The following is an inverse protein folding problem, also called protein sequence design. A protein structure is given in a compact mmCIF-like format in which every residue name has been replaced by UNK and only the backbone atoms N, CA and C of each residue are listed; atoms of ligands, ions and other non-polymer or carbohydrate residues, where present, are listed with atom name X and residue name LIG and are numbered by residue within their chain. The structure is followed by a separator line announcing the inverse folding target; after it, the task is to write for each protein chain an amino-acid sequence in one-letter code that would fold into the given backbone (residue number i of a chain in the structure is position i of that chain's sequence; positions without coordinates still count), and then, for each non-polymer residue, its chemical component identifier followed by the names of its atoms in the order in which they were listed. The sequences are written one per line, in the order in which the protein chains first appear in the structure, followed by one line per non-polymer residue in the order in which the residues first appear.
data_IF_501657260740
#
_entry.id   IF_501657260740
#
_cell.length_a   1.000
_cell.length_b   1.000
_cell.length_c   1.000
_cell.angle_alpha   90.00
_cell.angle_beta   90.00
_cell.angle_gamma   90.00
#
_symmetry.space_group_name_H-M   'P 1'
#
loop_
_entity.id
_entity.type
_entity.pdbx_description
1 polymer ?
#
# COMPACT_ATOMS: atom_id res chain seq x y z
N UNK A 1 -9.29 5.38 19.72
CA UNK A 1 -9.84 5.88 18.44
C UNK A 1 -8.73 6.22 17.53
N UNK A 2 -8.31 5.82 16.42
CA UNK A 2 -7.81 6.57 15.67
C UNK A 2 -7.92 7.42 14.50
N UNK A 3 -7.83 8.32 13.45
CA UNK A 3 -8.43 9.02 12.72
C UNK A 3 -7.79 8.86 11.15
N UNK A 4 -8.87 8.02 10.19
CA UNK A 4 -8.46 8.35 9.01
C UNK A 4 -8.80 9.18 8.19
N UNK A 5 -7.65 9.28 7.43
CA UNK A 5 -8.09 10.46 6.50
C UNK A 5 -9.32 10.63 5.44
N UNK A 6 -10.75 9.57 5.52
CA UNK A 6 -11.68 9.69 4.90
C UNK A 6 -10.92 9.70 3.61
N UNK A 7 -12.04 8.82 2.71
CA UNK A 7 -11.95 8.76 1.70
C UNK A 7 -12.59 9.98 0.59
N UNK A 8 -13.57 10.62 1.32
CA UNK A 8 -14.53 11.77 1.46
C UNK A 8 -14.06 13.02 1.84
N UNK A 9 -12.78 13.23 2.12
CA UNK A 9 -11.97 14.29 2.44
C UNK A 9 -12.24 14.70 4.30
N UNK A 10 -13.47 14.08 5.01
CA UNK A 10 -13.47 14.36 6.22
C UNK A 10 -13.27 13.05 6.85
N UNK A 11 -12.28 13.36 7.79
CA UNK A 11 -11.47 12.78 8.43
C UNK A 11 -12.68 11.57 9.86
N UNK A 12 -13.01 9.97 9.45
CA UNK A 12 -13.12 9.52 10.30
C UNK A 12 -12.48 9.14 11.59
N UNK A 13 -13.21 8.86 12.56
CA UNK A 13 -12.39 7.99 14.14
C UNK A 13 -13.09 6.69 13.80
N UNK A 14 -11.63 5.64 13.96
CA UNK A 14 -12.03 4.45 14.01
C UNK A 14 -12.02 4.15 15.37
N UNK A 15 -13.16 3.43 15.98
CA UNK A 15 -12.79 2.92 17.50
C UNK A 15 -12.08 1.27 17.07
N UNK A 16 -11.17 1.23 17.98
CA UNK A 16 -10.84 -0.13 18.85
C UNK A 16 -11.35 -0.65 20.12
N UNK A 17 -11.18 -1.70 19.64
CA UNK A 17 -11.63 -2.63 21.28
C UNK A 17 -10.42 -3.06 21.90
N UNK A 18 -9.98 -3.52 23.04
CA UNK A 18 -9.12 -3.38 23.97
C UNK A 18 -8.57 -4.53 23.69
N UNK A 19 -9.26 -5.88 23.50
CA UNK A 19 -9.08 -6.91 23.18
C UNK A 19 -8.31 -6.87 21.89
N UNK A 20 -8.51 -6.44 20.71
CA UNK A 20 -8.40 -5.98 19.17
C UNK A 20 -6.91 -5.88 19.08
N UNK A 21 -6.46 -4.36 19.94
CA UNK A 21 -5.55 -3.65 20.05
C UNK A 21 -4.25 -4.76 21.00
N UNK A 22 -4.55 -5.76 21.97
CA UNK A 22 -3.86 -6.48 22.87
C UNK A 22 -3.57 -7.78 21.53
N UNK A 23 -4.00 -8.12 21.13
CA UNK A 23 -4.27 -9.50 20.16
C UNK A 23 -3.36 -9.27 18.86
N UNK A 24 -3.60 -7.61 18.27
CA UNK A 24 -2.99 -7.42 17.14
C UNK A 24 -1.13 -6.89 17.90
N UNK A 25 -1.34 -6.66 18.63
CA UNK A 25 0.17 -6.43 18.98
C UNK A 25 1.03 -7.68 19.34
N UNK A 26 0.05 -8.37 20.03
CA UNK A 26 0.98 -10.24 19.99
C UNK A 26 1.19 -10.66 18.34
N UNK A 27 -0.15 -10.78 17.72
CA UNK A 27 0.34 -10.90 16.62
C UNK A 27 1.49 -10.57 15.88
N UNK A 28 1.59 -8.95 15.66
CA UNK A 28 2.35 -8.31 15.01
C UNK A 28 4.25 -9.01 15.55
N UNK A 29 3.90 -8.97 16.69
CA UNK A 29 5.31 -9.35 17.16
C UNK A 29 5.74 -11.05 17.19
N UNK A 30 4.59 -11.73 17.08
CA UNK A 30 4.87 -13.59 15.99
C UNK A 30 5.66 -13.10 15.02
N UNK A 31 4.50 -12.99 14.15
CA UNK A 31 4.99 -12.58 12.78
C UNK A 31 6.17 -11.56 12.41
N UNK A 32 6.41 -10.86 13.00
CA UNK A 32 7.72 -10.18 12.65
C UNK A 32 9.17 -10.77 13.34
N UNK A 33 8.75 -11.85 14.41
CA UNK A 33 9.51 -12.53 15.31
C UNK A 33 10.69 -11.18 15.72
N UNK A 34 9.82 -11.02 16.67
CA UNK A 34 10.00 -9.72 17.56
C UNK A 34 10.63 -10.39 18.91
N UNK A 35 11.53 -10.08 19.58
CA UNK A 35 12.17 -10.14 20.62
C UNK A 35 12.78 -9.31 21.80
N UNK A 36 13.30 -9.94 22.86
CA UNK A 36 13.80 -8.90 23.99
C UNK A 36 14.89 -8.49 23.03
N UNK A 37 15.77 -8.98 22.17
CA UNK A 37 16.67 -8.23 21.09
C UNK A 37 16.87 -7.82 20.32
N UNK A 38 15.37 -7.59 19.87
CA UNK A 38 15.18 -6.91 18.47
C UNK A 38 15.41 -5.40 18.83
N UNK A 39 15.67 -4.33 17.74
CA UNK A 39 16.04 -3.04 17.97
C UNK A 39 15.13 -2.32 16.67
N UNK A 40 14.31 -1.85 16.96
CA UNK A 40 12.69 -0.72 15.86
C UNK A 40 13.26 0.10 15.43
N UNK A 41 13.79 0.81 14.28
CA UNK A 41 13.59 2.07 13.70
C UNK A 41 12.46 2.58 13.39
N UNK A 42 11.78 3.68 13.63
CA UNK A 42 11.11 4.55 13.82
C UNK A 42 10.67 5.38 12.59
N UNK A 43 10.40 4.64 11.10
CA UNK A 43 10.04 5.18 9.88
C UNK A 43 8.91 5.61 9.84
N UNK A 44 8.13 4.96 10.45
CA UNK A 44 6.14 4.96 10.29
C UNK A 44 5.95 5.93 11.09
N UNK A 45 5.26 6.35 11.19
CA UNK A 45 4.70 7.68 11.98
C UNK A 45 3.80 7.08 13.31
N UNK A 46 3.89 7.12 14.63
CA UNK A 46 3.50 6.53 15.72
C UNK A 46 2.26 6.49 15.82
N UNK A 47 1.39 7.65 15.14
CA UNK A 47 -0.15 7.48 15.19
C UNK A 47 -0.47 7.08 14.09
N UNK A 48 -0.16 6.61 12.73
CA UNK A 48 -1.15 6.02 11.49
C UNK A 48 -0.90 4.29 12.41
N UNK A 49 -2.42 4.14 12.31
CA UNK A 49 -2.66 2.55 13.05
C UNK A 49 -2.07 2.35 14.28
N UNK A 50 -1.86 3.67 14.97
CA UNK A 50 -0.71 3.67 16.25
C UNK A 50 0.32 2.68 15.91
N UNK A 51 0.82 3.29 14.97
CA UNK A 51 2.03 2.58 14.52
C UNK A 51 2.17 1.29 13.82
N UNK A 52 0.85 0.94 13.19
CA UNK A 52 1.18 -0.48 13.05
C UNK A 52 0.95 -1.24 14.23
N UNK A 53 0.51 -1.22 15.30
CA UNK A 53 0.51 -1.97 16.47
C UNK A 53 1.91 -1.87 16.79
N UNK A 54 3.29 -1.85 16.45
CA UNK A 54 4.35 -1.81 16.74
C UNK A 54 4.61 -1.02 18.15
N UNK A 55 4.04 0.02 18.43
CA UNK A 55 4.74 0.85 19.87
C UNK A 55 4.23 -0.30 20.88
N UNK A 56 3.08 -1.18 20.62
CA UNK A 56 3.16 -2.03 21.39
C UNK A 56 3.36 -3.30 21.57
N UNK A 57 3.72 -3.78 19.99
CA UNK A 57 4.32 -5.03 19.54
C UNK A 57 5.88 -5.10 20.43
N UNK A 58 7.00 -4.36 20.09
CA UNK A 58 7.67 -3.80 20.43
C UNK A 58 8.26 -3.86 22.24
N UNK A 59 7.16 -2.85 22.93
CA UNK A 59 7.36 -2.45 24.37
C UNK A 59 6.90 -3.87 24.78
N UNK A 60 6.33 -5.06 24.34
CA UNK A 60 5.22 -6.31 24.72
C UNK A 60 6.52 -6.97 24.74
N UNK A 61 7.46 -7.08 24.09
CA UNK A 61 8.65 -8.24 23.96
C UNK A 61 9.98 -7.92 24.80
N UNK A 62 9.88 -6.40 25.42
CA UNK A 62 10.85 -5.71 25.98
C UNK A 62 12.37 -5.48 24.82
N UNK A 63 11.71 -4.98 23.70
CA UNK A 63 12.70 -4.61 22.61
C UNK A 63 12.94 -3.04 22.63
N UNK A 64 13.84 -2.77 21.89
CA UNK A 64 14.40 -1.15 21.76
C UNK A 64 14.00 -0.35 20.92
N UNK A 65 13.36 0.74 21.34
CA UNK A 65 12.67 1.54 20.20
C UNK A 65 13.88 2.88 19.94
N UNK A 66 14.45 2.74 18.40
CA UNK A 66 15.02 4.42 17.85
C UNK A 66 13.97 4.68 16.92
N UNK A 67 14.16 6.29 17.98
CA UNK A 67 12.86 6.63 17.26
C UNK A 67 13.41 8.40 16.03
N UNK A 68 12.85 8.39 15.23
CA UNK A 68 13.17 9.46 14.59
C UNK A 68 11.97 10.49 14.30
N UNK A 69 13.11 11.90 14.32
CA UNK A 69 12.13 12.87 14.63
C UNK A 69 11.50 13.27 13.07
N UNK A 70 11.92 12.69 11.81
CA UNK A 70 12.02 13.59 10.58
C UNK A 70 12.82 12.22 9.81
N UNK A 71 12.00 11.42 8.87
CA UNK A 71 13.09 10.48 7.76
C UNK A 71 13.59 11.28 6.97
N UNK A 72 15.14 11.03 7.44
CA UNK A 72 16.05 11.32 6.58
C UNK A 72 16.88 9.93 5.64
N UNK A 73 16.41 10.02 4.39
CA UNK A 73 16.89 8.17 4.37
C UNK A 73 18.63 7.93 4.57
N UNK A 74 19.56 9.02 4.65
CA UNK A 74 21.07 9.00 4.94
C UNK A 74 21.24 8.97 6.40
N UNK A 75 20.43 9.87 7.65
CA UNK A 75 20.16 9.05 8.72
C UNK A 75 19.52 7.80 9.04
N UNK A 76 18.27 7.43 8.37
CA UNK A 76 18.32 6.01 8.41
C UNK A 76 19.46 5.00 8.06
N UNK A 77 20.43 5.07 6.77
CA UNK A 77 21.34 4.27 7.64
C UNK A 77 22.23 4.21 8.26
N UNK A 78 22.46 5.63 8.92
CA UNK A 78 23.54 5.78 9.63
C UNK A 78 23.06 5.11 11.01
N UNK A 79 21.70 5.52 11.51
CA UNK A 79 20.93 4.58 12.41
C UNK A 79 20.77 3.53 12.24
N UNK A 80 20.29 2.54 11.01
CA UNK A 80 20.57 1.38 11.35
C UNK A 80 21.84 0.70 11.79
N UNK A 81 23.14 1.35 11.30
CA UNK A 81 24.23 0.66 11.56
C UNK A 81 24.45 0.89 13.00
N UNK A 82 24.38 2.48 13.53
CA UNK A 82 24.77 2.62 14.65
C UNK A 82 24.19 1.77 15.90
N UNK A 83 22.87 1.16 15.84
CA UNK A 83 21.66 0.75 16.87
C UNK A 83 21.80 -0.42 16.51
N UNK A 84 22.47 -1.27 15.18
CA UNK A 84 22.28 -2.26 14.98
C UNK A 84 20.69 -2.93 14.70
N UNK A 85 19.82 -1.56 13.91
CA UNK A 85 18.58 -1.59 13.71
C UNK A 85 17.99 -3.72 12.95
N UNK A 86 17.48 -3.99 13.38
CA UNK A 86 16.76 -5.35 13.29
C UNK A 86 15.60 -5.23 12.53
N UNK A 87 14.27 -4.28 12.52
CA UNK A 87 13.07 -4.38 12.27
C UNK A 87 13.17 -2.56 11.98
N UNK A 88 11.93 -2.24 11.06
CA UNK A 88 11.44 -0.94 10.84
C UNK A 88 10.18 -1.56 9.85
N UNK A 89 9.11 -0.21 9.98
CA UNK A 89 8.02 0.02 9.17
C UNK A 89 8.04 0.84 8.11
N UNK A 90 8.42 0.63 7.12
CA UNK A 90 8.44 1.70 5.88
C UNK A 90 6.78 1.89 4.97
N UNK A 91 6.21 2.99 4.49
CA UNK A 91 5.94 3.20 3.90
C UNK A 91 6.65 3.12 2.46
N UNK A 92 5.80 2.82 1.28
CA UNK A 92 7.20 2.69 -0.18
C UNK A 92 7.34 3.83 -0.85
N UNK A 93 7.01 5.28 -0.42
CA UNK A 93 7.38 6.58 -0.05
C UNK A 93 9.03 6.46 0.57
N UNK A 94 9.13 5.92 1.70
CA UNK A 94 10.35 5.86 2.43
C UNK A 94 11.58 4.90 1.70
N UNK A 95 10.97 3.88 1.07
CA UNK A 95 11.72 2.93 0.59
C UNK A 95 12.25 3.48 -0.99
N UNK A 96 11.85 4.32 -1.35
CA UNK A 96 12.10 4.99 -2.43
C UNK A 96 12.78 6.18 -2.44
N UNK A 97 12.79 6.89 -0.97
CA UNK A 97 13.67 7.63 -0.73
C UNK A 97 15.28 6.78 -0.34
N UNK A 98 14.87 5.84 0.15
CA UNK A 98 15.98 5.05 0.78
C UNK A 98 16.82 4.77 -0.45
N UNK A 99 16.28 4.10 -1.55
CA UNK A 99 16.47 3.91 -2.36
C UNK A 99 17.47 4.85 -3.61
N UNK A 100 16.98 6.21 -3.38
CA UNK A 100 17.39 7.80 -4.30
C UNK A 100 19.01 8.16 -3.14
N UNK A 101 19.04 7.68 -1.77
CA UNK A 101 20.14 7.69 -0.92
C UNK A 101 21.45 7.75 -1.62
N UNK A 102 22.25 8.79 -1.33
CA UNK A 102 23.76 8.29 -1.30
C UNK A 102 24.49 7.22 -0.49
N UNK A 103 24.14 7.05 0.33
CA UNK A 103 23.79 5.67 1.09
C UNK A 103 23.90 4.32 0.83
N UNK A 104 23.85 4.05 -0.31
CA UNK A 104 22.98 2.96 -0.74
C UNK A 104 24.32 2.18 -1.19
N UNK A 105 24.60 0.90 -0.07
CA UNK A 105 25.44 0.08 -1.01
C UNK A 105 24.62 -1.74 -0.81
N UNK A 106 25.63 -2.55 -1.76
CA UNK A 106 25.48 -3.85 -1.56
C UNK A 106 25.61 -4.05 0.15
N UNK A 107 24.65 -4.80 1.16
CA UNK A 107 24.82 -5.20 2.32
C UNK A 107 24.10 -4.06 3.44
N UNK A 108 23.91 -2.96 2.70
CA UNK A 108 23.43 -1.54 3.83
C UNK A 108 22.56 -1.87 5.01
N UNK A 109 21.50 -2.77 4.51
CA UNK A 109 20.36 -3.23 5.29
C UNK A 109 20.16 -4.86 5.98
N UNK A 110 21.30 -5.29 5.46
CA UNK A 110 21.87 -6.50 6.01
C UNK A 110 21.25 -7.02 7.34
N UNK A 111 20.56 -7.97 7.64
CA UNK A 111 20.15 -8.52 8.59
C UNK A 111 18.89 -7.91 9.60
N UNK A 112 18.18 -6.39 8.59
CA UNK A 112 17.32 -5.49 8.63
C UNK A 112 15.88 -6.27 7.86
N UNK A 113 15.13 -6.67 8.83
CA UNK A 113 13.36 -6.93 8.47
C UNK A 113 12.65 -5.64 8.29
N UNK A 114 12.34 -5.61 6.98
CA UNK A 114 11.29 -4.24 6.42
C UNK A 114 9.77 -4.45 5.82
N UNK A 115 9.11 -3.98 7.01
CA UNK A 115 7.34 -4.05 7.00
C UNK A 115 7.28 -3.00 6.12
N UNK A 116 6.48 -3.16 4.75
CA UNK A 116 5.96 -2.07 3.99
C UNK A 116 4.78 -2.17 3.67
N UNK A 117 3.53 -1.18 3.87
CA UNK A 117 2.28 -1.25 2.87
C UNK A 117 1.80 0.08 3.33
N UNK A 118 0.29 -0.13 3.10
CA UNK A 118 -0.10 1.36 2.49
C UNK A 118 -0.20 2.15 1.58
N UNK A 119 0.13 1.17 0.36
CA UNK A 119 0.21 1.22 -1.20
C UNK A 119 1.14 0.21 -1.43
N UNK A 120 1.03 -0.57 -2.74
CA UNK A 120 1.44 -1.32 -3.12
C UNK A 120 3.53 -0.59 -3.99
N UNK A 121 4.52 -1.44 -3.32
CA UNK A 121 5.61 -0.80 -3.10
C UNK A 121 5.62 -0.88 -4.87
N UNK A 122 6.14 -0.45 -5.90
CA UNK A 122 6.85 -0.65 -6.96
C UNK A 122 8.16 -1.38 -7.16
N UNK A 123 8.06 -2.43 -8.65
CA UNK A 123 8.84 -4.30 -7.85
C UNK A 123 10.19 -3.59 -8.02
N UNK A 124 10.72 -2.34 -8.86
CA UNK A 124 11.90 -2.03 -8.67
C UNK A 124 12.81 -1.76 -7.30
N UNK A 125 11.50 -0.87 -6.56
CA UNK A 125 12.02 -0.56 -5.04
C UNK A 125 11.85 -1.56 -4.74
N UNK A 126 11.69 -2.86 -4.71
CA UNK A 126 11.37 -3.81 -4.00
C UNK A 126 12.99 -4.86 -4.12
N UNK A 127 13.19 -4.62 -5.61
CA UNK A 127 14.65 -4.93 -6.05
C UNK A 127 15.41 -4.16 -5.31
N UNK A 128 15.94 -3.09 -5.36
CA UNK A 128 16.31 -2.38 -4.36
C UNK A 128 16.82 -2.51 -3.31
N UNK A 129 15.88 -2.68 -2.41
CA UNK A 129 15.70 -3.33 -0.90
C UNK A 129 16.53 -4.58 -0.87
N UNK A 130 16.15 -5.85 -1.79
CA UNK A 130 16.56 -6.85 -1.18
C UNK A 130 18.21 -6.74 -1.87
N UNK A 131 18.83 -5.81 -2.67
CA UNK A 131 19.80 -5.76 -3.42
C UNK A 131 20.98 -5.11 -1.90
N UNK A 132 20.14 -4.54 -1.26
CA UNK A 132 20.56 -3.87 0.20
C UNK A 132 20.54 -4.52 1.26
N UNK A 133 20.53 -6.11 1.02
CA UNK A 133 20.67 -7.25 1.82
C UNK A 133 19.09 -7.24 2.70
N UNK A 134 18.24 -6.36 2.54
CA UNK A 134 17.28 -6.27 3.67
C UNK A 134 16.16 -7.52 3.44
N UNK A 135 15.78 -8.06 4.82
CA UNK A 135 14.17 -8.51 4.01
C UNK A 135 13.38 -8.48 4.35
N UNK A 136 12.12 -7.93 2.96
CA UNK A 136 11.18 -7.06 3.51
C UNK A 136 10.01 -7.80 2.93
N UNK A 137 8.73 -7.95 3.52
CA UNK A 137 7.74 -8.40 4.21
C UNK A 137 6.52 -7.31 3.49
N UNK A 138 5.97 -7.58 2.51
CA UNK A 138 4.72 -6.42 2.07
C UNK A 138 3.40 -6.70 2.60
N UNK A 139 2.71 -6.22 3.29
CA UNK A 139 1.54 -5.78 4.02
C UNK A 139 0.60 -4.88 3.87
N UNK A 140 -0.65 -5.63 3.75
CA UNK A 140 -2.34 -4.78 3.75
C UNK A 140 -2.71 -4.96 4.79
N UNK A 141 -3.05 -3.47 5.04
CA UNK A 141 -4.60 -3.23 5.64
C UNK A 141 -4.74 -2.25 6.02
N UNK A 142 -5.74 -1.52 6.68
CA UNK A 142 -6.49 -0.03 7.22
C UNK A 142 -6.72 0.10 8.34
N UNK A 143 -6.85 1.59 8.47
CA UNK A 143 -7.03 1.99 10.12
C UNK A 143 -8.23 0.60 10.71
N UNK A 144 -9.47 0.70 10.02
CA UNK A 144 -10.39 0.14 10.14
C UNK A 144 -10.10 -1.39 10.35
N UNK A 145 -8.94 -2.23 10.33
CA UNK A 145 -8.57 -3.32 10.57
C UNK A 145 -7.34 -3.34 11.65
N UNK A 146 -7.25 -1.88 11.95
CA UNK A 146 -5.81 -1.58 13.18
C UNK A 146 -4.59 -2.32 12.52
N UNK A 147 -4.08 -1.60 11.57
CA UNK A 147 -3.16 -2.01 10.48
C UNK A 147 -3.12 -3.63 10.16
N UNK A 148 -2.12 -4.22 9.76
CA UNK A 148 -2.00 -5.49 8.53
C UNK A 148 -3.10 -6.58 9.13
N UNK A 149 -3.53 -6.35 7.86
CA UNK A 149 -4.86 -7.79 7.97
C UNK A 149 -4.24 -9.47 7.36
N UNK A 150 -3.28 -8.87 6.34
CA UNK A 150 -2.40 -9.95 5.17
C UNK A 150 -0.75 -9.68 5.22
N UNK A 151 -0.03 -10.40 4.69
CA UNK A 151 0.92 -10.83 4.56
C UNK A 151 2.08 -11.34 3.54
N UNK A 152 2.42 -11.05 3.02
CA UNK A 152 2.99 -11.85 1.28
C UNK A 152 4.27 -12.47 2.02
N UNK A 153 3.78 -13.45 3.13
CA UNK A 153 4.34 -14.45 3.41
C UNK A 153 5.98 -15.55 2.35
N UNK A 154 6.81 -15.29 2.36
CA UNK A 154 7.90 -16.02 1.62
C UNK A 154 7.67 -17.07 1.58
N UNK A 155 7.61 -17.81 0.27
CA UNK A 155 7.62 -19.63 0.24
C UNK A 155 8.64 -19.73 0.06
N UNK A 156 9.15 -21.30 0.40
CA UNK A 156 10.57 -21.68 0.33
C UNK A 156 10.55 -21.82 -1.13
N UNK A 157 9.70 -21.98 -2.19
CA UNK A 157 10.39 -22.41 -3.56
C UNK A 157 10.35 -20.82 -4.08
N UNK A 158 10.17 -19.64 -3.83
CA UNK A 158 11.01 -18.55 -4.27
C UNK A 158 12.04 -18.29 -4.24
N UNK A 159 12.72 -18.68 -3.48
CA UNK A 159 14.30 -18.49 -3.39
C UNK A 159 15.32 -18.94 -4.16
N UNK A 160 14.60 -19.88 -5.55
CA UNK A 160 14.86 -20.33 -6.46
C UNK A 160 14.56 -19.78 -7.71
N UNK A 161 13.67 -18.64 -7.70
CA UNK A 161 12.84 -17.78 -8.59
C UNK A 161 14.24 -16.44 -9.31
N UNK A 162 14.04 -16.09 -9.95
CA UNK A 162 14.51 -14.66 -10.37
C UNK A 162 14.36 -13.57 -9.71
N UNK A 163 14.91 -12.55 -9.27
CA UNK A 163 15.00 -11.46 -8.76
C UNK A 163 13.52 -10.31 -8.71
N UNK A 164 13.55 -10.42 -10.40
CA UNK A 164 12.38 -10.35 -11.11
C UNK A 164 10.89 -11.25 -10.42
N UNK A 165 11.55 -12.47 -10.58
CA UNK A 165 10.04 -12.44 -10.20
C UNK A 165 9.69 -12.60 -8.64
N UNK A 166 10.70 -13.00 -7.92
CA UNK A 166 10.87 -12.82 -6.24
C UNK A 166 9.75 -11.62 -6.18
N UNK A 167 10.05 -10.36 -6.70
CA UNK A 167 9.60 -8.85 -6.46
C UNK A 167 8.08 -8.90 -6.84
N UNK A 168 8.36 -9.78 -8.01
CA UNK A 168 6.55 -9.73 -8.63
C UNK A 168 5.77 -10.67 -7.60
N UNK A 169 6.22 -11.90 -6.76
CA UNK A 169 5.43 -12.51 -5.69
C UNK A 169 5.35 -11.70 -4.90
N UNK A 170 6.46 -10.97 -3.96
CA UNK A 170 6.32 -10.09 -2.87
C UNK A 170 5.50 -8.59 -3.47
N UNK A 171 4.96 -8.15 -4.46
CA UNK A 171 3.88 -7.30 -4.75
C UNK A 171 2.76 -7.53 -4.50
N UNK A 172 2.50 -8.53 -4.48
CA UNK A 172 0.94 -9.25 -4.02
C UNK A 172 1.00 -9.06 -2.18
N UNK A 173 -0.90 -8.62 -1.88
CA UNK A 173 -0.53 -8.19 -0.38
C UNK A 173 -0.75 -9.52 0.14
N UNK A 174 -0.48 -10.37 -0.60
CA UNK A 174 -0.12 -12.21 0.40
C UNK A 174 -1.28 -12.58 0.87
N UNK A 175 -1.25 -13.03 2.19
CA UNK A 175 -2.26 -13.98 2.85
C UNK A 175 -2.65 -13.61 4.05
N UNK A 176 -3.83 -14.12 4.90
CA UNK A 176 -4.29 -13.47 6.22
C UNK A 176 -3.62 -13.95 6.55
N UNK A 177 -3.34 -13.05 7.79
CA UNK A 177 -2.48 -13.13 8.80
C UNK A 177 -3.28 -14.57 9.90
N UNK A 178 -2.43 -15.29 9.94
CA UNK A 178 -3.24 -16.22 10.95
C UNK A 178 -3.08 -15.84 12.27
N UNK A 179 -2.15 -15.39 13.02
CA UNK A 179 -1.91 -15.50 14.44
C UNK A 179 -2.69 -14.29 15.00
N UNK A 180 -3.69 -13.56 13.55
CA UNK A 180 -4.65 -12.20 14.09
C UNK A 180 -6.00 -13.09 13.89
N UNK A 181 -6.03 -14.06 13.69
CA UNK A 181 -7.73 -14.66 13.13
C UNK A 181 -8.30 -13.63 13.03
N UNK A 182 -8.15 -12.92 11.20
CA UNK A 182 -8.57 -12.15 10.58
C UNK A 182 -8.82 -12.88 9.34
N UNK A 183 -10.12 -12.81 9.89
CA UNK A 183 -10.82 -13.53 7.96
C UNK A 183 -10.70 -12.50 7.21
N UNK A 184 -9.65 -12.78 5.94
CA UNK A 184 -9.81 -11.94 4.71
C UNK A 184 -10.49 -12.72 3.73
N UNK A 185 -12.16 -11.84 3.03
CA UNK A 185 -12.05 -12.86 1.74
C UNK A 185 -11.93 -11.81 0.64
N UNK A 186 -12.59 -12.19 -0.45
CA UNK A 186 -12.53 -11.44 -1.68
C UNK A 186 -13.85 -12.32 -2.30
N UNK A 187 -14.77 -11.53 -2.39
CA UNK A 187 -16.44 -11.65 -2.59
C UNK A 187 -16.59 -10.86 -4.13
N UNK A 188 -17.57 -11.37 -4.39
CA UNK A 188 -18.47 -11.00 -5.35
C UNK A 188 -19.30 -9.94 -4.87
N UNK A 189 -20.63 -9.22 -5.88
CA UNK A 189 -21.51 -8.54 -4.96
C UNK A 189 -22.34 -9.51 -4.44
N UNK A 190 -22.94 -10.82 -4.51
CA UNK A 190 -23.63 -10.97 -3.50
C UNK A 190 -23.14 -12.16 -2.50
N UNK A 191 -21.79 -11.82 -2.28
CA UNK A 191 -21.02 -12.20 -1.32
C UNK A 191 -20.22 -13.75 -1.16
N UNK A 192 -20.36 -14.18 -2.78
CA UNK A 192 -20.02 -15.45 -2.87
C UNK A 192 -18.16 -15.36 -2.97
N UNK A 193 -17.69 -15.93 -2.42
CA UNK A 193 -16.07 -15.74 -2.51
C UNK A 193 -15.76 -16.17 -4.26
N UNK A 194 -14.50 -15.20 -4.19
CA UNK A 194 -14.34 -15.12 -6.58
C UNK A 194 -13.70 -16.53 -6.30
N UNK A 195 -13.09 -17.24 -7.35
CA UNK A 195 -12.79 -18.12 -8.14
C UNK A 195 -11.42 -17.59 -7.65
N UNK A 196 -9.94 -18.74 -7.38
CA UNK A 196 -8.51 -18.45 -7.43
C UNK A 196 -8.01 -18.72 -8.57
N UNK A 197 -8.75 -17.74 -9.37
CA UNK A 197 -8.15 -17.54 -10.94
C UNK A 197 -7.33 -16.32 -11.22
N UNK A 198 -6.81 -15.83 -10.29
CA UNK A 198 -6.21 -14.14 -10.48
C UNK A 198 -7.12 -13.52 -11.65
N UNK A 199 -7.56 -13.37 -11.97
CA UNK A 199 -8.50 -12.79 -13.24
C UNK A 199 -10.03 -12.21 -12.58
N UNK A 200 -10.84 -13.00 -11.55
CA UNK A 200 -11.98 -12.50 -11.33
C UNK A 200 -11.71 -11.69 -10.01
N UNK A 201 -12.05 -10.20 -10.45
CA UNK A 201 -12.37 -9.36 -9.51
C UNK A 201 -13.40 -9.58 -8.80
N UNK A 202 -13.34 -9.00 -7.12
CA UNK A 202 -14.31 -9.18 -6.16
C UNK A 202 -13.87 -8.10 -5.09
N UNK A 203 -14.43 -7.87 -3.88
CA UNK A 203 -13.87 -6.86 -3.53
C UNK A 203 -13.53 -7.19 -1.89
N UNK A 204 -12.45 -6.83 -1.21
CA UNK A 204 -11.68 -7.50 -0.04
C UNK A 204 -13.05 -6.84 0.93
N UNK A 205 -13.06 -8.28 2.05
CA UNK A 205 -13.79 -7.83 2.87
C UNK A 205 -13.19 -8.58 4.15
N UNK A 206 -13.34 -7.82 5.00
CA UNK A 206 -12.74 -8.35 6.72
C UNK A 206 -14.03 -8.44 7.81
N UNK A 207 -13.12 -9.70 8.28
CA UNK A 207 -13.88 -9.80 9.94
C UNK A 207 -12.98 -10.76 11.20
N UNK A 208 -13.39 -10.23 11.60
CA UNK A 208 -11.84 -10.49 12.93
C UNK A 208 -12.09 -9.48 14.24
N UNK A 209 -11.22 -10.16 15.31
CA UNK A 209 -10.74 -9.28 16.99
C UNK A 209 -9.60 -8.01 16.60
N UNK A 210 -9.53 -7.67 15.06
CA UNK A 210 -8.76 -6.27 15.35
C UNK A 210 -9.67 -5.49 13.93
N UNK A 211 -10.77 -6.08 13.81
CA UNK A 211 -11.57 -4.97 12.74
C UNK A 211 -12.30 -4.25 14.00
N UNK A 212 -12.27 -2.90 13.60
CA UNK A 212 -12.88 -1.78 14.30
C UNK A 212 -14.07 -2.10 14.84
N UNK A 213 -14.62 -2.13 15.97
CA UNK A 213 -16.12 -1.84 16.50
C UNK A 213 -17.11 -0.95 15.79
N UNK A 214 -16.74 0.05 15.15
CA UNK A 214 -17.40 1.10 13.73
C UNK A 214 -16.52 2.81 13.95
N UNK A 215 -17.48 3.32 12.87
CA UNK A 215 -16.62 5.05 13.06
C UNK A 215 -17.25 5.70 14.79
N UNK A 216 -16.55 6.31 14.97
CA UNK A 216 -17.11 7.43 16.44
C UNK A 216 -18.08 8.24 15.77
N UNK A 217 -18.89 7.82 16.72
CA UNK A 217 -20.25 8.48 16.01
C UNK A 217 -20.73 9.26 15.37
N UNK A 218 -20.78 7.73 13.94
CA UNK A 218 -21.45 8.02 12.80
C UNK A 218 -21.44 6.10 12.89
N UNK A 219 -23.15 6.07 13.46
CA UNK A 219 -23.66 4.49 13.44
C UNK A 219 -24.30 4.53 12.03
N UNK A 220 -24.42 5.50 10.92
CA UNK A 220 -24.69 5.40 9.44
C UNK A 220 -23.77 4.88 8.71
N UNK A 221 -22.10 5.49 8.92
CA UNK A 221 -21.43 4.96 8.32
C UNK A 221 -20.61 3.45 8.37
N UNK A 222 -21.00 3.71 9.94
CA UNK A 222 -21.00 2.32 10.57
C UNK A 222 -21.42 0.98 9.80
N UNK A 223 -22.90 0.80 9.53
CA UNK A 223 -23.65 -0.01 9.54
C UNK A 223 -23.83 -0.12 7.91
N UNK A 224 -23.16 1.09 7.41
CA UNK A 224 -22.98 0.49 5.73
C UNK A 224 -21.68 -0.59 5.80
N UNK A 225 -20.76 0.29 6.15
CA UNK A 225 -19.21 -0.24 6.27
C UNK A 225 -19.26 -1.75 6.69
N UNK A 226 -20.47 -2.53 7.54
CA UNK A 226 -20.35 -3.68 8.18
C UNK A 226 -21.71 -4.24 6.93
N UNK A 227 -22.19 -3.99 6.24
CA UNK A 227 -23.13 -4.84 5.45
C UNK A 227 -22.78 -6.03 5.32
N UNK A 228 -23.92 -6.87 5.61
CA UNK A 228 -23.71 -8.60 5.55
C UNK A 228 -23.15 -8.79 6.94
N UNK A 229 -22.52 -8.21 8.01
CA UNK A 229 -21.76 -8.96 9.00
C UNK A 229 -20.22 -8.89 8.74
N UNK A 230 -19.62 -8.48 7.45
CA UNK A 230 -18.39 -8.07 7.18
C UNK A 230 -18.13 -6.63 7.14
N UNK A 231 -16.53 -6.27 7.33
CA UNK A 231 -16.09 -5.08 6.98
C UNK A 231 -15.80 -5.18 5.46
N UNK A 232 -16.74 -4.21 4.89
CA UNK A 232 -16.28 -4.12 3.15
C UNK A 232 -15.05 -2.77 3.33
N UNK A 233 -13.93 -3.29 2.76
CA UNK A 233 -12.57 -2.45 2.46
C UNK A 233 -12.81 -1.48 1.36
N UNK A 234 -13.58 -1.62 0.75
CA UNK A 234 -13.87 -0.81 -0.84
C UNK A 234 -12.66 -0.69 -1.67
N UNK A 235 -11.43 -1.54 -1.47
CA UNK A 235 -10.57 -2.03 -2.14
C UNK A 235 -10.79 -3.68 -3.28
N UNK A 236 -10.40 -3.63 -4.45
CA UNK A 236 -10.72 -4.46 -4.99
C UNK A 236 -9.66 -5.34 -5.18
N UNK A 237 -9.62 -7.03 -5.33
CA UNK A 237 -9.10 -7.53 -5.72
C UNK A 237 -9.17 -9.07 -6.09
N UNK A 238 -7.94 -9.11 -6.73
CA UNK A 238 -7.86 -11.06 -7.16
C UNK A 238 -7.03 -11.89 -6.06
N UNK A 239 -7.83 -13.02 -6.24
CA UNK A 239 -7.31 -14.19 -6.05
C UNK A 239 -6.27 -15.03 -6.08
N UNK A 240 -5.40 -15.24 -6.00
CA UNK A 240 -4.04 -16.46 -7.15
C UNK A 240 -4.01 -18.01 -6.91
N UNK A 241 -4.03 -18.86 -7.57
CA UNK A 241 -4.29 -20.16 -6.92
C UNK A 241 -3.68 -20.61 -6.27
N UNK A 242 -2.57 -20.01 -5.74
CA UNK A 242 -1.85 -20.34 -3.97
C UNK A 242 -2.42 -19.28 -2.85
N UNK A 243 -3.47 -18.57 -3.20
CA UNK A 243 -4.41 -18.20 -2.39
C UNK A 243 -3.88 -16.74 -2.19
N UNK A 244 -3.09 -16.15 -2.55
CA UNK A 244 -2.48 -14.69 -1.98
C UNK A 244 -3.75 -14.16 -3.20
N UNK A 245 -4.03 -12.90 -1.98
CA UNK A 245 -4.66 -11.50 -2.75
C UNK A 245 -4.06 -10.81 -3.52
N UNK A 246 -3.84 -10.04 -4.39
CA UNK A 246 -3.23 -8.83 -5.18
C UNK A 246 -4.48 -7.78 -5.14
N UNK A 247 -4.46 -6.54 -4.85
CA UNK A 247 -5.16 -5.83 -4.99
C UNK A 247 -5.10 -4.90 -6.19
N UNK A 248 -6.70 -4.97 -7.07
CA UNK A 248 -5.97 -4.24 -8.55
C UNK A 248 -6.47 -2.47 -8.26
N UNK A 249 -7.34 -1.96 -7.65
CA UNK A 249 -7.70 -0.98 -7.41
C UNK A 249 -8.75 -0.51 -5.86
N UNK A 250 -8.79 0.39 -5.81
CA UNK A 250 -10.15 0.97 -5.00
C UNK A 250 -11.25 0.76 -5.95
N UNK A 251 -12.30 0.87 -5.23
CA UNK A 251 -13.67 0.75 -6.23
C UNK A 251 -14.14 2.08 -6.67
N UNK A 252 -13.78 3.45 -6.16
CA UNK A 252 -13.84 4.54 -6.31
C UNK A 252 -12.86 5.25 -7.43
N UNK A 253 -11.74 4.21 -7.06
CA UNK A 253 -10.40 4.77 -8.39
C UNK A 253 -10.27 4.17 -9.51
N UNK A 254 -11.13 2.87 -10.07
CA UNK A 254 -11.19 2.43 -10.91
C UNK A 254 -11.68 3.84 -11.91
N UNK A 255 -10.87 3.83 -13.41
CA UNK A 255 -11.59 4.28 -14.24
C UNK A 255 -12.28 3.93 -15.34
N UNK A 256 -13.43 4.53 -15.67
CA UNK A 256 -14.20 3.69 -16.90
C UNK A 256 -14.22 4.65 -17.59
N UNK A 257 -13.46 3.93 -18.67
CA UNK A 257 -13.29 4.52 -19.87
C UNK A 257 -14.15 3.74 -21.21
N UNK A 258 -14.63 4.24 -21.85
CA UNK A 258 -15.56 4.03 -23.01
C UNK A 258 -16.48 2.41 -22.45
N UNK A 259 -16.33 2.29 -21.45
CA UNK A 259 -17.25 0.65 -20.42
C UNK A 259 -16.06 -0.30 -20.47
N UNK A 260 -14.71 0.19 -20.07
CA UNK A 260 -13.65 -0.72 -19.21
C UNK A 260 -13.43 -0.04 -18.41
N UNK A 261 -12.75 -1.07 -17.58
CA UNK A 261 -12.38 -0.63 -16.09
C UNK A 261 -10.84 -0.80 -16.38
N UNK A 262 -10.29 0.57 -15.85
CA UNK A 262 -8.73 0.51 -15.90
C UNK A 262 -8.53 0.85 -14.46
N UNK A 263 -7.80 -0.13 -14.25
CA UNK A 263 -6.93 -0.18 -12.85
C UNK A 263 -5.81 0.96 -12.81
N UNK A 264 -5.89 1.91 -11.80
CA UNK A 264 -4.96 3.09 -12.15
C UNK A 264 -4.10 2.70 -11.12
N UNK A 265 -3.81 1.72 -10.27
CA UNK A 265 -2.55 1.18 -9.91
C UNK A 265 -2.04 0.23 -10.99
N UNK A 266 -2.57 0.00 -11.96
CA UNK A 266 -1.82 -1.43 -13.31
C UNK A 266 -1.12 -0.05 -13.94
N UNK A 267 -1.64 1.04 -14.15
CA UNK A 267 -1.19 2.14 -14.63
C UNK A 267 -0.05 2.74 -13.75
N UNK A 268 -0.25 2.76 -12.41
CA UNK A 268 1.02 3.56 -12.05
C UNK A 268 2.12 2.50 -11.30
N UNK A 269 1.66 1.22 -11.73
CA UNK A 269 3.06 0.08 -11.52
C UNK A 269 3.79 0.50 -13.06
N UNK A 270 3.49 0.78 -13.85
CA UNK A 270 3.88 0.30 -15.29
C UNK A 270 4.88 2.17 -15.00
N UNK A 271 4.10 2.66 -15.59
CA UNK A 271 4.93 4.46 -15.27
C UNK A 271 5.95 4.53 -14.23
N UNK A 272 6.29 3.76 -12.88
CA UNK A 272 7.35 3.12 -11.94
C UNK A 272 8.09 2.29 -12.86
N UNK A 273 8.14 1.82 -13.65
CA UNK A 273 9.12 1.01 -14.71
C UNK A 273 10.08 2.02 -15.01
N UNK A 274 9.78 3.27 -15.67
CA UNK A 274 10.58 4.05 -16.33
C UNK A 274 11.20 4.73 -15.58
N UNK A 275 12.95 4.75 -16.07
CA UNK A 275 14.09 5.21 -15.51
C UNK A 275 13.73 6.92 -14.53
N UNK A 276 13.52 7.33 -15.19
CA UNK A 276 13.37 9.03 -14.87
C UNK A 276 12.16 9.25 -14.17
N UNK A 277 10.76 8.09 -13.79
CA UNK A 277 9.99 8.54 -13.06
C UNK A 277 10.24 8.53 -11.45
N UNK A 278 10.24 9.59 -10.74
CA UNK A 278 10.10 9.00 -9.21
C UNK A 278 9.00 8.50 -8.73
N UNK A 279 8.19 8.99 -8.87
CA UNK A 279 6.49 8.81 -8.61
C UNK A 279 5.57 8.80 -9.34
N UNK A 280 4.40 8.60 -9.35
CA UNK A 280 3.11 8.15 -10.42
C UNK A 280 2.14 8.18 -9.52
N UNK A 281 0.90 8.64 -10.01
CA UNK A 281 -0.42 8.93 -9.58
C UNK A 281 -1.43 9.05 -10.98
N UNK A 282 -2.48 8.22 -10.99
CA UNK A 282 -3.25 8.09 -12.23
C UNK A 282 -4.56 8.33 -11.78
N UNK A 283 -5.67 8.95 -12.10
CA UNK A 283 -6.90 9.28 -12.08
C UNK A 283 -7.80 9.60 -13.23
N UNK A 284 -9.01 8.92 -13.27
CA UNK A 284 -9.62 9.32 -14.26
C UNK A 284 -10.19 10.45 -14.61
N UNK A 285 -10.54 11.32 -15.61
CA UNK A 285 -10.59 12.87 -15.91
C UNK A 285 -11.75 12.50 -17.30
N UNK A 286 -12.78 13.78 -16.77
CA UNK A 286 -13.52 13.65 -17.88
C UNK A 286 -13.32 13.82 -19.52
N UNK A 287 -14.01 12.55 -20.25
CA UNK A 287 -13.56 12.99 -21.00
C UNK A 287 -15.15 12.60 -22.14
N UNK A 288 -15.05 13.78 -23.16
CA UNK A 288 -16.25 13.54 -24.19
C UNK A 288 -16.81 12.60 -24.27
N UNK A 289 -15.82 11.51 -25.25
CA UNK A 289 -15.77 10.51 -26.26
C UNK A 289 -16.53 9.45 -24.98
N UNK A 290 -15.36 9.24 -24.27
CA UNK A 290 -15.43 7.77 -23.57
C UNK A 290 -16.04 7.85 -22.04
N UNK A 291 -16.17 9.27 -21.52
CA UNK A 291 -17.14 9.26 -20.16
C UNK A 291 -16.04 9.57 -19.09
N UNK A 292 -14.53 8.59 -18.86
CA UNK A 292 -13.37 8.90 -18.31
C UNK A 292 -12.12 8.99 -19.16
N UNK A 293 -11.31 9.11 -19.08
CA UNK A 293 -9.96 8.80 -19.64
C UNK A 293 -9.16 8.97 -18.14
N UNK A 294 -7.86 7.98 -18.40
CA UNK A 294 -6.57 8.01 -17.83
C UNK A 294 -5.76 9.09 -17.89
N UNK A 295 -5.46 10.14 -16.74
CA UNK A 295 -4.65 10.99 -16.35
C UNK A 295 -3.68 11.01 -15.47
N UNK A 296 -2.31 10.70 -16.10
CA UNK A 296 -0.68 10.22 -15.17
C UNK A 296 -0.38 11.69 -14.83
N UNK A 297 -0.35 11.70 -13.10
CA UNK A 297 0.73 12.89 -12.49
C UNK A 297 1.56 12.24 -11.89
N UNK A 298 3.27 13.02 -12.12
CA UNK A 298 4.40 12.45 -12.44
C UNK A 298 5.37 13.39 -12.40
N UNK A 299 5.63 12.84 -11.06
CA UNK A 299 7.10 13.41 -10.10
C UNK A 299 8.56 12.74 -10.80
N UNK A 300 9.83 13.39 -11.72
CA UNK A 300 10.71 13.01 -11.91
C UNK A 300 11.71 13.16 -11.39
N UNK A 301 12.38 12.03 -11.44
CA UNK A 301 13.89 11.99 -10.91
C UNK A 301 14.89 13.55 -11.17
N UNK A 302 15.43 13.75 -10.49
CA UNK A 302 16.55 14.52 -10.58
C UNK A 302 17.46 14.16 -11.15
N UNK A 303 17.69 15.84 -12.53
CA UNK A 303 18.62 15.25 -13.59
C UNK A 303 18.38 14.53 -14.75
N UNK A 304 16.85 13.89 -14.29
CA UNK A 304 15.79 13.87 -16.26
C UNK A 304 14.80 14.25 -16.54
N UNK A 305 14.79 14.43 -17.95
CA UNK A 305 14.25 15.25 -18.51
C UNK A 305 13.33 14.63 -19.54
N UNK A 306 11.91 14.15 -19.69
CA UNK A 306 11.32 13.74 -20.61
C UNK A 306 10.45 14.48 -21.11
N UNK A 307 9.37 13.91 -21.86
CA UNK A 307 8.36 14.77 -22.70
C UNK A 307 6.93 13.86 -22.09
N UNK A 308 5.66 14.28 -21.86
CA UNK A 308 4.55 13.86 -21.95
C UNK A 308 4.23 12.40 -22.78
N UNK A 309 4.69 13.19 -24.01
CA UNK A 309 4.17 11.73 -25.34
C UNK A 309 5.08 10.68 -25.26
N UNK A 310 6.75 11.08 -24.89
CA UNK A 310 7.69 9.50 -24.67
C UNK A 310 6.98 8.90 -23.43
N UNK A 311 6.14 9.08 -22.20
CA UNK A 311 5.56 8.37 -21.14
C UNK A 311 4.39 7.74 -21.72
N UNK A 312 3.64 8.72 -22.51
CA UNK A 312 2.91 7.85 -23.18
C UNK A 312 2.97 6.85 -23.81
N UNK A 313 4.12 6.73 -24.33
CA UNK A 313 4.05 5.78 -25.69
C UNK A 313 5.02 4.52 -25.08
N UNK A 314 6.08 4.70 -23.38
CA UNK A 314 6.31 3.75 -22.92
C UNK A 314 5.37 3.01 -22.37
N UNK A 315 4.10 3.77 -22.31
CA UNK A 315 2.99 3.02 -21.89
C UNK A 315 2.35 2.29 -22.32
N UNK A 316 1.69 2.79 -23.82
CA UNK A 316 1.15 2.44 -24.97
C UNK A 316 1.94 1.13 -25.45
N UNK A 317 3.29 0.62 -25.34
CA UNK A 317 4.24 -0.06 -25.96
C UNK A 317 4.13 -1.71 -24.69
N UNK A 318 3.64 -1.79 -23.54
CA UNK A 318 3.51 -2.47 -22.45
C UNK A 318 2.08 -2.37 -22.28
N UNK A 319 1.09 -1.67 -22.05
CA UNK A 319 0.25 -1.40 -21.40
C UNK A 319 -1.32 -2.01 -22.77
N UNK A 320 -2.35 -2.48 -22.86
CA UNK A 320 -3.38 -2.46 -23.68
C UNK A 320 -3.88 -0.74 -23.54
N UNK A 321 -3.86 -0.73 -25.14
CA UNK A 321 -3.66 0.70 -25.65
C UNK A 321 -4.51 1.64 -24.93
N UNK A 322 -6.04 1.05 -24.32
CA UNK A 322 -6.94 2.09 -23.88
C UNK A 322 -6.66 2.45 -22.17
N UNK A 323 -5.63 1.55 -21.48
CA UNK A 323 -5.20 1.83 -20.32
C UNK A 323 -4.02 3.06 -20.43
N UNK A 324 -3.40 3.26 -21.39
CA UNK A 324 -2.47 4.28 -21.28
C UNK A 324 -2.60 5.57 -20.97
N UNK A 325 -2.10 6.46 -20.39
CA UNK A 325 -2.45 7.61 -20.23
C UNK A 325 -2.91 8.53 -21.41
N UNK A 326 -4.04 9.35 -21.50
CA UNK A 326 -4.39 10.09 -22.61
C UNK A 326 -3.61 11.59 -22.39
N UNK A 327 -3.24 12.20 -20.65
CA UNK A 327 -2.47 12.87 -20.54
C UNK A 327 -1.63 12.69 -19.61
N UNK A 328 -0.26 13.85 -19.18
CA UNK A 328 0.73 13.50 -18.40
C UNK A 328 0.96 14.91 -17.74
N UNK A 329 0.80 15.10 -16.83
CA UNK A 329 1.37 16.35 -16.14
C UNK A 329 2.27 15.97 -15.07
N UNK A 330 3.39 16.55 -14.96
CA UNK A 330 4.65 16.88 -14.53
C UNK A 330 4.49 17.82 -13.30
N UNK A 331 4.82 17.32 -12.15
CA UNK A 331 4.89 18.19 -10.65
C UNK A 331 4.92 17.33 -9.65
N UNK A 332 5.39 18.03 -8.44
CA UNK A 332 4.98 16.84 -6.94
C UNK A 332 3.42 16.61 -6.81
N UNK A 333 3.71 15.95 -6.22
CA UNK A 333 2.28 14.64 -5.88
C UNK A 333 1.78 15.85 -4.53
N UNK A 334 0.29 15.74 -4.80
CA UNK A 334 -0.19 15.97 -2.47
C UNK A 334 -0.32 14.48 -2.07
N UNK A 335 0.73 14.94 -0.88
CA UNK A 335 0.65 13.68 0.14
C UNK A 335 0.53 13.95 1.47
N UNK A 336 -0.19 12.99 2.02
CA UNK A 336 -0.64 12.98 3.60
C UNK A 336 0.38 12.76 4.17
N UNK A 337 0.70 12.94 5.79
CA UNK A 337 1.39 13.75 6.70
C UNK A 337 2.46 11.50 6.69
N UNK A 338 1.59 10.83 5.80
CA UNK A 338 1.97 9.63 6.24
C UNK A 338 3.29 9.08 4.98
N UNK A 339 3.05 10.23 3.49
CA UNK A 339 3.47 10.20 2.35
C UNK A 339 2.76 9.21 1.36
N UNK A 340 1.55 8.98 1.52
CA UNK A 340 0.42 8.64 0.82
C UNK A 340 0.04 9.80 -0.16
N UNK A 341 0.09 9.45 -1.60
CA UNK A 341 -0.64 10.45 -2.44
C UNK A 341 -2.00 10.54 -2.06
N UNK A 342 -2.57 12.03 -2.42
CA UNK A 342 -3.92 11.91 -1.99
C UNK A 342 -4.59 11.60 -3.35
N UNK A 343 -5.10 10.69 -4.15
CA UNK A 343 -6.08 10.61 -5.03
C UNK A 343 -7.12 11.64 -5.54
N UNK A 344 -7.68 11.94 -4.07
CA UNK A 344 -8.55 12.52 -4.56
C UNK A 344 -8.80 14.11 -4.83
N UNK A 345 -7.58 14.71 -4.29
CA UNK A 345 -7.18 16.25 -4.44
C UNK A 345 -6.96 16.35 -6.51
N UNK A 346 -6.54 15.63 -6.37
CA UNK A 346 -5.60 15.69 -8.14
C UNK A 346 -7.51 15.43 -8.82
N UNK A 347 -7.98 14.25 -8.62
CA UNK A 347 -9.47 14.23 -9.39
C UNK A 347 -10.55 15.36 -8.80
N UNK A 348 -10.69 15.97 -7.67
CA UNK A 348 -11.46 16.87 -7.70
C UNK A 348 -11.20 18.08 -8.79
N UNK A 349 -9.65 18.39 -8.95
CA UNK A 349 -9.05 19.59 -9.32
C UNK A 349 -9.39 19.40 -10.87
N UNK A 350 -9.74 17.74 -11.89
CA UNK A 350 -9.81 17.90 -12.56
C UNK A 350 -11.24 17.45 -13.05
N UNK A 351 -11.78 17.23 -11.92
CA UNK A 351 -13.62 17.61 -12.54
C UNK A 351 -14.07 18.67 -11.66
N UNK A 352 -13.50 19.73 -11.31
CA UNK A 352 -14.14 20.89 -11.21
C UNK A 352 -14.92 21.25 -12.41
N UNK A 353 -16.14 21.95 -12.09
CA UNK A 353 -17.54 22.22 -13.09
C UNK A 353 -17.65 20.79 -13.95
N UNK A 354 -17.55 19.77 -13.54
CA UNK A 354 -18.06 18.60 -14.12
C UNK A 354 -18.69 17.67 -13.05
N UNK A 355 -20.07 17.42 -13.88
CA UNK A 355 -20.42 16.20 -12.81
C UNK A 355 -19.83 14.79 -12.80
N UNK A 356 -19.53 14.24 -11.84
CA UNK A 356 -19.41 12.88 -12.15
C UNK A 356 -20.35 12.03 -12.44
N UNK A 357 -20.47 11.34 -14.00
CA UNK A 357 -21.58 10.66 -14.02
C UNK A 357 -21.78 9.24 -13.67
N UNK A 358 -20.02 8.76 -13.28
CA UNK A 358 -20.14 6.95 -12.55
C UNK A 358 -19.47 7.51 -11.73
N UNK A 359 -20.03 6.58 -10.50
CA UNK A 359 -19.46 6.38 -9.13
C UNK A 359 -20.31 5.63 -8.09
#
# INVERSE_FOLDING_TARGET
IDYTSGTTGEPKGVEYTGRGAYLNALGQALDAGLSSTSTYLWTLPMFHCNGWCYTWAVTAVGGTHVCLKHVNPDEVFLLVARHSATHMCAAPSVLTMLEASRMVSEGALSGVKIFTGGAPPAPRVLRAMQSMGAELHHLYGLTETYGPSTIAAVQQDWAGMSIEDQARMKSRQGVPVTTLHVGVRVVADDMGDVPMDAETIGEVVARGNTVMAGYYRDPKASASAFQGGWFHTGDLAVVHPDGYIELKDRKKDVIISGGENISSVEVEKMLMEHPAILEACVVGVPDEMWGEAPKAFVTLRDGYKVTPIEIINFCRERLAHFKAPREVKFGPLPKTATGKIQKYVLREQEWSGHDRKIG
#
